data_IF_198453868216
#
_entry.id   IF_198453868216
#
_cell.length_a   1.000
_cell.length_b   1.000
_cell.length_c   1.000
_cell.angle_alpha   90.00
_cell.angle_beta   90.00
_cell.angle_gamma   90.00
#
_symmetry.space_group_name_H-M   'P 1'
#
loop_
_entity.id
_entity.type
_entity.pdbx_description
1 polymer ?
#
# COMPACT_ATOMS: atom_id res chain seq x y z
N UNK A 1 -31.22 42.94 -25.93
CA UNK A 1 -30.84 41.68 -26.81
C UNK A 1 -29.73 40.98 -26.20
N UNK A 2 -29.47 39.60 -25.79
CA UNK A 2 -28.81 39.18 -25.34
C UNK A 2 -28.19 38.07 -26.53
N UNK A 3 -26.72 38.47 -27.43
CA UNK A 3 -26.50 37.63 -27.69
C UNK A 3 -26.75 35.76 -28.06
N UNK A 4 -27.79 35.56 -28.94
CA UNK A 4 -27.91 33.90 -28.97
C UNK A 4 -26.68 32.66 -28.75
N UNK A 5 -25.19 33.32 -29.02
CA UNK A 5 -24.37 32.60 -29.08
C UNK A 5 -24.19 32.40 -27.41
N UNK A 6 -24.05 33.90 -26.59
CA UNK A 6 -23.77 33.75 -25.12
C UNK A 6 -24.80 32.85 -24.27
N UNK A 7 -25.60 32.14 -24.99
CA UNK A 7 -26.48 31.47 -23.96
C UNK A 7 -25.82 30.50 -23.26
N UNK A 8 -26.03 30.14 -22.45
CA UNK A 8 -26.30 28.68 -21.29
C UNK A 8 -26.10 27.87 -21.72
N UNK A 9 -24.91 27.02 -22.07
CA UNK A 9 -24.90 25.58 -22.67
C UNK A 9 -25.52 24.53 -21.77
N UNK A 10 -26.70 23.55 -22.01
CA UNK A 10 -27.02 22.34 -20.61
C UNK A 10 -26.14 21.23 -21.19
N UNK A 11 -25.35 20.34 -20.26
CA UNK A 11 -24.65 19.01 -20.29
C UNK A 11 -25.50 18.50 -20.66
N UNK A 12 -26.95 18.33 -20.41
CA UNK A 12 -27.49 17.24 -20.19
C UNK A 12 -28.45 16.98 -21.79
N UNK A 13 -28.85 18.53 -22.07
CA UNK A 13 -29.56 18.38 -23.38
C UNK A 13 -28.68 18.80 -24.34
N UNK A 14 -27.64 18.90 -23.96
CA UNK A 14 -26.56 19.28 -25.36
C UNK A 14 -26.73 20.36 -26.06
N UNK A 15 -27.75 21.51 -25.49
CA UNK A 15 -28.45 22.69 -26.16
C UNK A 15 -27.90 24.11 -25.35
N UNK A 16 -28.24 25.13 -26.35
CA UNK A 16 -27.92 26.69 -25.58
C UNK A 16 -29.45 26.82 -25.64
N UNK A 17 -30.20 27.23 -24.68
CA UNK A 17 -31.65 27.69 -24.47
C UNK A 17 -31.67 28.51 -23.60
N UNK A 18 -32.66 29.81 -23.71
CA UNK A 18 -32.95 30.48 -22.86
C UNK A 18 -33.54 29.84 -21.46
N UNK A 19 -33.04 29.38 -20.72
CA UNK A 19 -34.00 28.50 -19.54
C UNK A 19 -32.91 28.74 -18.22
N UNK A 20 -33.91 28.64 -16.96
CA UNK A 20 -32.62 28.70 -15.78
C UNK A 20 -32.10 28.00 -15.68
N UNK A 21 -30.80 27.94 -15.43
CA UNK A 21 -30.00 27.37 -15.05
C UNK A 21 -29.34 27.04 -13.86
N UNK A 22 -28.85 26.11 -13.39
CA UNK A 22 -27.76 25.24 -12.50
C UNK A 22 -26.32 25.18 -12.32
N UNK A 23 -25.61 25.48 -12.03
CA UNK A 23 -24.27 24.95 -12.22
C UNK A 23 -24.02 23.87 -10.90
N UNK A 24 -23.10 22.90 -11.22
CA UNK A 24 -22.50 22.15 -10.51
C UNK A 24 -21.66 22.68 -9.75
N UNK A 25 -21.39 22.94 -7.74
CA UNK A 25 -20.42 23.55 -7.42
C UNK A 25 -18.91 23.32 -8.17
N UNK A 26 -18.34 21.84 -7.91
CA UNK A 26 -17.67 21.11 -8.30
C UNK A 26 -17.07 20.99 -9.58
N UNK A 27 -17.26 20.39 -10.67
CA UNK A 27 -17.07 20.65 -12.07
C UNK A 27 -17.61 21.97 -12.88
N UNK A 28 -18.34 22.69 -12.63
CA UNK A 28 -18.29 23.87 -12.96
C UNK A 28 -19.26 23.88 -14.50
N UNK A 29 -19.86 22.72 -14.41
CA UNK A 29 -20.79 22.16 -15.27
C UNK A 29 -22.02 23.02 -15.38
N UNK A 30 -22.82 23.39 -16.15
CA UNK A 30 -24.02 24.27 -16.43
C UNK A 30 -25.36 23.26 -16.72
N UNK A 31 -26.27 22.90 -16.40
CA UNK A 31 -27.38 22.16 -16.73
C UNK A 31 -28.90 23.49 -16.50
N UNK A 32 -29.88 22.83 -17.48
CA UNK A 32 -30.88 23.64 -17.26
C UNK A 32 -31.32 23.17 -16.20
N UNK A 33 -32.67 23.53 -15.30
CA UNK A 33 -32.81 23.37 -13.81
C UNK A 33 -34.11 22.24 -14.47
N UNK A 34 -34.74 22.59 -15.49
CA UNK A 34 -35.54 21.46 -15.99
C UNK A 34 -35.24 20.38 -16.53
N UNK A 35 -33.87 20.14 -17.28
CA UNK A 35 -33.69 19.11 -17.67
C UNK A 35 -33.19 18.05 -16.11
N UNK A 36 -33.07 18.64 -15.33
CA UNK A 36 -32.63 17.58 -14.09
C UNK A 36 -33.90 16.91 -13.16
N UNK A 37 -33.75 15.84 -12.56
CA UNK A 37 -34.64 15.38 -11.58
C UNK A 37 -33.71 14.41 -10.56
N UNK A 38 -34.24 14.65 -9.17
CA UNK A 38 -35.19 15.79 -8.99
C UNK A 38 -35.19 17.21 -9.01
N UNK A 39 -35.75 17.95 -9.40
CA UNK A 39 -35.18 19.83 -9.38
C UNK A 39 -34.91 20.39 -8.20
N UNK A 40 -32.80 20.72 -8.49
CA UNK A 40 -32.58 20.96 -7.28
C UNK A 40 -33.16 22.41 -6.65
N UNK A 41 -33.31 22.63 -5.42
CA UNK A 41 -34.05 23.59 -4.59
C UNK A 41 -32.55 24.74 -4.08
N UNK A 42 -31.71 24.34 -3.75
CA UNK A 42 -30.58 25.08 -3.76
C UNK A 42 -29.75 24.95 -4.85
N UNK A 43 -29.12 25.88 -5.11
CA UNK A 43 -27.84 26.23 -6.51
C UNK A 43 -26.45 26.76 -5.78
N UNK A 44 -26.51 26.68 -4.42
CA UNK A 44 -25.06 27.01 -4.07
C UNK A 44 -24.32 25.98 -3.55
N UNK A 45 -24.63 25.07 -3.40
CA UNK A 45 -24.62 23.80 -2.54
C UNK A 45 -24.60 22.26 -3.57
N UNK A 46 -25.33 22.85 -4.84
CA UNK A 46 -25.44 21.56 -5.82
C UNK A 46 -24.80 20.92 -6.54
N UNK A 47 -24.73 19.67 -6.59
CA UNK A 47 -23.59 18.78 -7.20
C UNK A 47 -23.93 17.79 -8.92
N UNK A 48 -24.22 17.99 -9.88
CA UNK A 48 -24.48 17.08 -10.58
C UNK A 48 -24.11 15.70 -10.60
N UNK A 49 -25.05 14.67 -11.22
CA UNK A 49 -24.87 13.20 -10.83
C UNK A 49 -23.64 12.53 -11.03
N UNK A 50 -22.85 13.21 -11.63
CA UNK A 50 -21.19 12.58 -12.20
C UNK A 50 -20.34 13.28 -10.67
N UNK A 51 -20.77 13.83 -10.05
CA UNK A 51 -19.36 14.54 -8.78
C UNK A 51 -20.53 14.01 -7.82
N UNK A 52 -21.76 13.58 -7.55
CA UNK A 52 -22.29 13.06 -6.74
C UNK A 52 -21.80 11.99 -6.44
N UNK A 53 -21.74 10.95 -7.73
CA UNK A 53 -21.29 9.66 -7.61
C UNK A 53 -19.51 9.47 -7.53
N UNK A 54 -18.98 10.53 -7.81
CA UNK A 54 -17.55 10.44 -7.97
C UNK A 54 -17.07 11.50 -7.18
N UNK A 55 -17.75 11.60 -5.24
CA UNK A 55 -17.15 12.66 -4.77
C UNK A 55 -15.39 12.93 -4.35
N UNK A 56 -15.08 12.02 -4.35
CA UNK A 56 -13.52 11.47 -4.13
C UNK A 56 -12.47 12.29 -4.75
N UNK A 57 -11.53 12.62 -4.90
CA UNK A 57 -10.19 13.09 -6.25
C UNK A 57 -9.46 11.94 -6.29
N UNK A 58 -9.59 12.30 -7.98
CA UNK A 58 -8.57 11.11 -8.79
C UNK A 58 -6.97 11.55 -7.96
N UNK A 59 -6.58 10.15 -7.54
CA UNK A 59 -4.82 9.82 -7.22
C UNK A 59 -4.31 9.82 -8.22
N UNK A 60 -4.41 9.18 -9.77
CA UNK A 60 -3.83 8.57 -10.98
C UNK A 60 -4.90 8.40 -11.95
N UNK A 61 -4.21 8.50 -12.85
CA UNK A 61 -5.10 7.75 -14.05
C UNK A 61 -4.67 6.62 -14.80
N UNK A 62 -5.47 5.78 -14.73
CA UNK A 62 -4.75 3.78 -15.01
C UNK A 62 -4.53 4.01 -16.54
N UNK A 63 -5.51 3.93 -16.79
CA UNK A 63 -5.82 3.54 -18.66
C UNK A 63 -7.60 4.10 -19.02
N UNK A 64 -7.44 4.25 -20.34
CA UNK A 64 -8.81 4.48 -20.91
C UNK A 64 -9.18 3.37 -21.87
N UNK A 65 -10.68 3.57 -21.97
CA UNK A 65 -11.11 3.17 -23.43
C UNK A 65 -12.31 3.65 -24.10
N UNK A 66 -12.27 3.46 -24.88
CA UNK A 66 -13.43 4.15 -26.26
C UNK A 66 -14.88 3.29 -25.55
N UNK A 67 -15.20 4.37 -25.79
CA UNK A 67 -17.00 4.27 -25.50
C UNK A 67 -17.70 3.77 -26.75
N UNK A 68 -18.55 3.27 -27.07
CA UNK A 68 -19.57 2.35 -28.36
C UNK A 68 -19.67 3.64 -29.32
N UNK A 69 -19.45 5.01 -28.99
CA UNK A 69 -20.24 6.06 -29.19
C UNK A 69 -18.94 6.93 -30.25
N UNK A 70 -17.22 6.29 -30.12
CA UNK A 70 -16.62 7.27 -30.44
C UNK A 70 -16.14 6.90 -31.65
N UNK A 71 -16.59 5.62 -32.64
CA UNK A 71 -16.40 5.77 -33.99
C UNK A 71 -17.01 5.64 -35.10
N UNK A 72 -17.86 7.12 -34.76
CA UNK A 72 -18.08 7.59 -36.02
C UNK A 72 -17.90 9.08 -36.43
N UNK A 73 -16.35 9.60 -36.70
CA UNK A 73 -16.22 10.67 -37.33
C UNK A 73 -15.65 10.65 -38.70
N UNK A 74 -16.50 10.40 -39.49
CA UNK A 74 -15.76 10.21 -40.93
C UNK A 74 -15.19 11.64 -41.30
N UNK A 75 -13.90 11.70 -41.98
CA UNK A 75 -13.02 12.18 -41.92
C UNK A 75 -12.98 13.80 -42.54
N UNK A 76 -12.06 14.42 -41.73
CA UNK A 76 -11.28 16.09 -42.63
C UNK A 76 -10.20 16.14 -41.81
N UNK A 77 -9.15 16.17 -42.22
CA UNK A 77 -7.87 16.66 -41.41
C UNK A 77 -7.36 18.12 -42.21
N UNK A 78 -8.04 18.46 -40.22
CA UNK A 78 -7.81 19.70 -40.58
C UNK A 78 -7.93 19.73 -38.94
N UNK A 79 -6.95 19.25 -37.92
CA UNK A 79 -7.40 19.47 -36.97
C UNK A 79 -6.67 20.22 -35.98
N UNK A 80 -7.26 20.98 -35.16
CA UNK A 80 -6.54 22.13 -34.25
C UNK A 80 -6.05 21.54 -32.91
N UNK A 81 -5.48 21.79 -32.18
CA UNK A 81 -5.19 21.34 -30.89
C UNK A 81 -6.18 21.13 -30.03
N UNK A 82 -8.06 21.88 -30.68
CA UNK A 82 -8.77 21.90 -29.36
C UNK A 82 -9.54 20.48 -29.83
N UNK A 83 -9.23 20.23 -31.13
CA UNK A 83 -10.05 19.21 -31.89
C UNK A 83 -9.85 17.63 -31.09
N UNK A 84 -8.70 17.08 -31.33
CA UNK A 84 -7.93 16.43 -30.83
C UNK A 84 -8.58 16.04 -29.28
N UNK A 85 -8.32 17.07 -28.53
CA UNK A 85 -8.78 17.04 -27.28
C UNK A 85 -10.52 16.97 -26.79
N UNK A 86 -11.19 17.11 -27.96
CA UNK A 86 -12.85 16.99 -28.00
C UNK A 86 -12.92 14.99 -28.35
N UNK A 87 -11.87 14.89 -28.97
CA UNK A 87 -12.06 13.43 -28.92
C UNK A 87 -11.62 12.37 -27.51
N UNK A 88 -10.83 13.13 -26.84
CA UNK A 88 -10.31 12.20 -25.64
C UNK A 88 -11.20 12.95 -24.68
N UNK A 89 -12.05 13.63 -24.86
CA UNK A 89 -13.51 14.07 -23.54
C UNK A 89 -14.50 12.63 -23.56
N UNK A 90 -14.67 12.11 -24.78
CA UNK A 90 -15.72 10.96 -25.29
C UNK A 90 -14.63 9.78 -24.33
N UNK A 91 -14.31 9.52 -23.96
CA UNK A 91 -13.81 8.52 -23.78
C UNK A 91 -13.75 8.27 -22.29
N UNK A 92 -13.95 6.86 -21.50
CA UNK A 92 -13.54 6.53 -20.16
C UNK A 92 -12.75 6.26 -19.93
N UNK A 93 -11.93 6.91 -18.65
CA UNK A 93 -10.63 6.42 -18.21
C UNK A 93 -10.70 5.84 -16.65
N UNK A 94 -9.70 4.54 -16.64
CA UNK A 94 -9.80 3.93 -15.38
C UNK A 94 -9.25 4.60 -13.99
N UNK A 95 -9.75 5.25 -12.89
CA UNK A 95 -9.11 5.88 -12.14
C UNK A 95 -8.41 5.41 -10.86
N UNK A 96 -7.82 5.53 -10.07
CA UNK A 96 -7.44 5.25 -8.58
C UNK A 96 -7.73 6.76 -7.95
N UNK A 97 -8.93 6.17 -6.99
CA UNK A 97 -8.86 7.44 -6.24
C UNK A 97 -8.02 7.76 -5.30
N UNK A 98 -7.59 9.57 -4.54
CA UNK A 98 -7.30 9.30 -3.27
C UNK A 98 -7.80 8.90 -1.92
N UNK A 99 -7.21 8.30 -1.50
CA UNK A 99 -7.41 7.66 0.03
C UNK A 99 -7.88 6.14 -0.16
N UNK A 100 -8.12 5.49 -1.20
CA UNK A 100 -9.02 4.41 -1.23
C UNK A 100 -7.88 3.71 -2.41
N UNK A 101 -8.33 1.77 -2.29
CA UNK A 101 -7.20 0.96 -2.86
C UNK A 101 -7.38 1.02 -3.94
N UNK A 102 -6.11 -0.02 -4.63
CA UNK A 102 -6.90 -0.16 -6.25
C UNK A 102 -8.12 -0.94 -6.65
N UNK A 103 -8.42 -1.55 -5.28
CA UNK A 103 -9.55 -2.23 -5.44
C UNK A 103 -11.14 -1.09 -6.14
N UNK A 104 -10.63 -0.06 -5.53
CA UNK A 104 -11.92 0.63 -5.69
C UNK A 104 -11.76 1.60 -6.97
N UNK A 105 -10.80 1.26 -7.46
CA UNK A 105 -10.76 1.85 -9.42
C UNK A 105 -11.87 1.85 -9.61
N UNK A 106 -12.57 2.70 -10.72
CA UNK A 106 -13.42 2.67 -11.23
C UNK A 106 -13.25 3.50 -12.65
N UNK A 107 -14.22 2.53 -13.55
CA UNK A 107 -14.29 4.37 -14.90
C UNK A 107 -15.42 5.47 -14.64
N UNK A 108 -14.38 6.29 -15.00
CA UNK A 108 -15.41 7.79 -14.96
C UNK A 108 -15.29 8.01 -16.84
N UNK A 109 -15.90 9.16 -16.49
CA UNK A 109 -16.17 9.93 -17.89
C UNK A 109 -15.25 10.77 -18.14
N UNK A 110 -14.51 11.08 -19.42
CA UNK A 110 -13.36 11.98 -19.83
C UNK A 110 -13.70 13.32 -19.86
N UNK A 111 -15.11 13.79 -19.84
CA UNK A 111 -15.72 15.21 -20.09
C UNK A 111 -15.45 15.36 -18.17
N UNK A 112 -15.94 14.55 -17.32
CA UNK A 112 -16.23 14.84 -16.01
C UNK A 112 -14.34 15.16 -15.75
N UNK A 113 -13.77 14.29 -15.70
CA UNK A 113 -12.13 14.19 -15.77
C UNK A 113 -11.56 15.43 -15.83
N UNK A 114 -11.58 15.71 -17.34
CA UNK A 114 -11.53 17.10 -18.07
C UNK A 114 -11.88 18.38 -17.30
N UNK A 115 -13.21 18.20 -16.50
CA UNK A 115 -13.44 19.71 -15.59
C UNK A 115 -12.78 19.26 -14.12
N UNK A 116 -13.17 18.21 -13.43
CA UNK A 116 -12.48 18.24 -12.39
C UNK A 116 -10.88 18.41 -11.91
N UNK A 117 -10.13 17.46 -12.92
CA UNK A 117 -8.32 17.43 -13.19
C UNK A 117 -8.36 17.46 -14.06
N UNK A 118 -8.27 18.77 -14.55
CA UNK A 118 -7.43 19.37 -16.06
C UNK A 118 -6.39 19.11 -16.06
N UNK A 119 -5.67 18.89 -15.14
CA UNK A 119 -3.49 18.72 -15.33
C UNK A 119 -3.06 17.64 -15.74
N UNK A 120 -3.83 16.17 -14.91
CA UNK A 120 -4.09 15.47 -14.92
C UNK A 120 -4.38 14.70 -16.13
N UNK A 121 -5.85 15.32 -16.41
CA UNK A 121 -6.55 14.95 -17.52
C UNK A 121 -5.15 14.82 -19.25
N UNK A 122 -5.03 16.25 -19.02
CA UNK A 122 -4.54 16.88 -20.69
C UNK A 122 -3.20 15.86 -20.34
N UNK A 123 -2.06 15.96 -19.45
CA UNK A 123 -0.77 15.17 -18.91
C UNK A 123 -0.85 13.88 -19.52
N UNK A 124 -1.94 13.01 -19.16
CA UNK A 124 -1.98 11.89 -19.18
C UNK A 124 -2.31 11.90 -20.89
N UNK A 125 -3.41 12.34 -21.19
CA UNK A 125 -3.92 12.25 -22.76
C UNK A 125 -2.32 12.62 -23.70
N UNK A 126 -1.70 13.69 -23.38
CA UNK A 126 -0.38 13.89 -24.07
C UNK A 126 0.59 12.93 -24.02
N UNK A 127 0.62 11.90 -23.00
CA UNK A 127 1.52 10.89 -23.03
C UNK A 127 1.12 9.33 -23.33
N UNK A 128 -0.21 9.05 -23.36
CA UNK A 128 -0.42 7.82 -23.34
C UNK A 128 -1.87 8.19 -24.77
N UNK A 129 -1.16 7.21 -25.94
CA UNK A 129 -2.07 7.06 -27.12
C UNK A 129 -2.61 5.99 -27.39
N UNK A 130 -2.74 4.78 -26.99
CA UNK A 130 -3.06 3.81 -26.85
C UNK A 130 -3.82 3.24 -25.20
N UNK A 131 -4.67 2.21 -25.41
CA UNK A 131 -4.96 1.48 -23.98
C UNK A 131 -4.13 1.00 -23.56
N UNK A 132 -3.60 1.04 -22.56
CA UNK A 132 -3.18 -0.70 -22.03
C UNK A 132 -3.98 -1.34 -21.28
N UNK A 133 -3.31 -3.01 -20.74
CA UNK A 133 -4.20 -3.60 -20.02
C UNK A 133 -4.01 -3.42 -18.23
N UNK A 134 -5.22 -3.21 -17.95
CA UNK A 134 -5.22 -3.08 -16.44
C UNK A 134 -4.56 -4.07 -15.71
N UNK A 135 -4.42 -5.40 -16.19
CA UNK A 135 -3.37 -6.16 -15.72
C UNK A 135 -2.12 -6.42 -15.59
N UNK A 136 -1.82 -5.14 -16.20
CA UNK A 136 -0.29 -4.87 -16.79
C UNK A 136 -0.10 -4.10 -15.42
N UNK A 137 -0.76 -2.67 -15.56
CA UNK A 137 -0.14 -1.64 -14.65
C UNK A 137 -1.08 -1.93 -13.50
N UNK A 138 -1.43 -2.84 -12.84
CA UNK A 138 -2.19 -2.93 -11.48
C UNK A 138 -1.75 -4.74 -11.48
N UNK A 139 -0.74 -4.95 -10.94
CA UNK A 139 -0.24 -6.37 -10.74
C UNK A 139 -1.30 -6.77 -9.76
N UNK A 140 -1.64 -8.03 -9.71
CA UNK A 140 -2.09 -8.64 -8.12
C UNK A 140 -2.08 -8.15 -7.15
N UNK A 141 -1.04 -8.64 -6.55
CA UNK A 141 -0.40 -8.14 -5.07
C UNK A 141 -0.28 -6.90 -5.16
N UNK A 142 -1.01 -6.09 -5.22
CA UNK A 142 -1.47 -4.37 -5.42
C UNK A 142 -2.84 -4.61 -4.71
N UNK A 143 -3.70 -5.08 -4.99
CA UNK A 143 -5.00 -5.63 -4.60
C UNK A 143 -5.18 -6.69 -3.91
N UNK A 144 -3.78 -7.56 -2.96
CA UNK A 144 -4.03 -8.49 -2.16
C UNK A 144 -3.60 -7.94 -0.71
N UNK A 145 -4.09 -8.17 -0.08
CA UNK A 145 -3.53 -8.01 1.50
C UNK A 145 -2.72 -8.82 1.85
N UNK A 146 -2.12 -7.95 2.28
CA UNK A 146 -0.38 -8.12 2.97
C UNK A 146 -0.62 -8.48 4.45
N UNK A 147 -1.30 -7.70 5.42
CA UNK A 147 -1.88 -7.52 6.83
C UNK A 147 -2.87 -6.29 7.30
N UNK A 148 -2.88 -6.53 8.26
CA UNK A 148 -3.79 -5.53 9.18
C UNK A 148 -2.84 -4.79 9.60
N UNK A 149 -2.92 -3.32 9.69
CA UNK A 149 -2.19 -2.20 10.65
C UNK A 149 -2.70 -1.67 12.02
N UNK A 150 -3.94 -1.39 11.68
CA UNK A 150 -4.87 -0.62 12.56
C UNK A 150 -6.32 -0.90 12.70
N UNK A 151 -6.60 -0.70 13.58
CA UNK A 151 -8.05 -1.23 13.93
C UNK A 151 -8.75 0.10 14.76
N UNK A 152 -10.13 0.55 14.24
CA UNK A 152 -10.59 1.60 14.62
C UNK A 152 -12.28 1.77 14.39
N UNK A 153 -12.88 1.15 15.79
CA UNK A 153 -14.32 0.50 15.18
C UNK A 153 -14.53 -0.59 14.44
N UNK A 154 -15.56 -0.30 13.46
CA UNK A 154 -15.11 -1.73 12.52
C UNK A 154 -14.67 -1.40 11.03
N UNK A 155 -13.61 -0.34 11.17
CA UNK A 155 -12.75 0.09 9.65
C UNK A 155 -11.37 -0.66 10.57
N UNK A 156 -10.36 -1.23 9.48
CA UNK A 156 -9.26 -1.74 9.37
C UNK A 156 -8.05 -1.13 8.43
N UNK A 157 -6.92 -0.50 8.89
CA UNK A 157 -5.74 0.20 8.22
C UNK A 157 -5.39 -1.22 7.49
N UNK A 158 -5.72 -1.43 6.06
CA UNK A 158 -4.62 -2.16 5.63
C UNK A 158 -3.39 -1.92 4.76
N UNK A 159 -2.50 -2.79 4.68
CA UNK A 159 -1.34 -3.17 3.85
C UNK A 159 -1.31 -3.64 2.84
N UNK A 160 -1.44 -3.04 1.66
CA UNK A 160 -1.24 -4.35 0.32
C UNK A 160 -0.04 -4.29 0.15
N UNK A 161 -0.04 -5.79 -0.47
CA UNK A 161 1.42 -6.79 -0.92
C UNK A 161 1.98 -5.24 -2.42
N UNK A 162 3.24 -5.57 -1.72
CA UNK A 162 4.28 -4.41 -2.77
C UNK A 162 4.07 -2.81 -2.77
N UNK A 163 3.25 -2.83 -2.01
CA UNK A 163 2.54 -0.93 -2.00
C UNK A 163 3.19 -0.71 -0.72
N UNK A 164 3.91 0.64 -0.69
CA UNK A 164 4.41 0.85 0.63
C UNK A 164 3.68 1.25 1.87
N UNK A 165 3.85 1.93 2.85
CA UNK A 165 2.69 2.38 3.88
C UNK A 165 1.31 3.78 4.03
N UNK A 166 2.21 4.11 2.73
CA UNK A 166 1.78 5.86 2.62
C UNK A 166 -0.06 5.21 2.22
N UNK A 167 0.48 4.13 0.82
CA UNK A 167 -0.97 3.22 0.51
C UNK A 167 -1.72 2.65 0.98
N UNK A 168 -1.25 2.79 2.64
CA UNK A 168 -2.37 1.59 3.32
C UNK A 168 -3.90 2.30 3.71
N UNK A 169 -4.81 1.84 3.36
CA UNK A 169 -6.58 2.35 3.65
C UNK A 169 -7.01 1.55 4.26
N UNK A 170 -7.82 2.30 5.17
CA UNK A 170 -9.22 1.75 5.96
C UNK A 170 -10.38 1.17 5.23
N UNK A 171 -10.37 -0.37 5.45
CA UNK A 171 -11.14 -1.28 4.80
C UNK A 171 -12.02 -1.68 5.79
N UNK A 172 -13.46 -2.19 5.35
CA UNK A 172 -14.50 -3.03 6.37
C UNK A 172 -14.01 -4.07 6.92
N UNK A 173 -14.17 -5.19 7.70
CA UNK A 173 -14.16 -6.20 8.13
C UNK A 173 -14.47 -7.28 6.84
N UNK A 174 -15.95 -6.64 6.25
CA UNK A 174 -16.59 -7.53 4.66
C UNK A 174 -15.31 -7.68 3.80
N UNK A 175 -13.98 -7.18 3.76
CA UNK A 175 -13.19 -7.69 2.59
C UNK A 175 -11.91 -7.90 3.46
N UNK A 176 -11.51 -8.46 4.33
CA UNK A 176 -10.66 -8.70 5.08
C UNK A 176 -10.83 -10.22 5.04
N UNK A 177 -9.94 -11.34 5.06
CA UNK A 177 -9.68 -12.65 5.32
C UNK A 177 -9.79 -12.33 7.17
N UNK A 178 -10.48 -13.28 7.49
CA UNK A 178 -10.77 -13.83 8.99
C UNK A 178 -8.97 -14.33 9.53
N UNK A 179 -8.59 -15.02 8.33
CA UNK A 179 -6.78 -15.52 9.03
C UNK A 179 -6.43 -13.78 9.63
N UNK A 180 -6.09 -13.23 8.70
CA UNK A 180 -5.69 -11.59 8.89
C UNK A 180 -5.84 -10.75 9.94
N UNK A 181 -7.23 -10.80 10.24
CA UNK A 181 -7.70 -10.48 11.62
C UNK A 181 -7.59 -11.20 12.75
N UNK A 182 -7.30 -12.42 12.76
CA UNK A 182 -6.75 -13.39 13.94
C UNK A 182 -5.38 -13.31 14.20
N UNK A 183 -4.53 -12.99 13.17
CA UNK A 183 -3.09 -12.69 12.86
C UNK A 183 -2.97 -11.36 13.84
N UNK A 184 -3.92 -10.03 13.56
CA UNK A 184 -3.68 -8.76 14.09
C UNK A 184 -3.57 -8.98 15.57
N UNK A 185 -4.84 -9.44 15.49
CA UNK A 185 -5.37 -9.46 17.03
C UNK A 185 -4.39 -10.29 18.13
N UNK A 186 -3.96 -11.36 17.39
CA UNK A 186 -3.09 -12.06 18.00
C UNK A 186 -1.55 -11.38 17.99
N UNK A 187 -1.30 -10.33 17.75
CA UNK A 187 -0.03 -9.34 17.55
C UNK A 187 -0.70 -8.85 18.70
N UNK A 188 -1.85 -8.13 18.82
CA UNK A 188 -1.71 -6.67 19.36
C UNK A 188 -1.89 -7.35 20.98
N UNK A 189 -2.31 -8.83 21.37
CA UNK A 189 -2.22 -9.25 22.43
C UNK A 189 -0.91 -8.86 22.89
N UNK A 190 -0.64 -8.79 24.72
CA UNK A 190 0.34 -8.34 25.17
C UNK A 190 1.01 -9.60 25.05
N UNK A 191 2.68 -9.84 24.68
CA UNK A 191 3.20 -10.70 24.59
C UNK A 191 3.69 -10.67 26.46
N UNK A 192 3.31 -12.19 26.83
CA UNK A 192 4.04 -12.79 28.02
C UNK A 192 5.74 -12.90 27.94
N UNK A 193 6.46 -11.78 29.02
CA UNK A 193 7.40 -12.26 29.37
C UNK A 193 7.56 -13.45 30.30
N UNK A 194 8.16 -14.72 29.03
CA UNK A 194 9.10 -15.53 29.39
C UNK A 194 10.48 -15.16 29.06
N UNK A 195 10.72 -15.00 30.18
CA UNK A 195 12.21 -14.56 30.05
C UNK A 195 12.96 -16.01 30.34
N UNK A 196 13.25 -16.62 30.12
CA UNK A 196 13.99 -17.59 29.95
C UNK A 196 15.66 -16.87 30.76
N UNK A 197 15.90 -17.46 32.24
CA UNK A 197 17.16 -16.56 32.77
C UNK A 197 18.64 -17.74 31.84
N UNK A 198 18.59 -17.11 30.77
CA UNK A 198 20.17 -17.68 30.18
C UNK A 198 21.38 -18.21 30.91
N UNK A 199 21.97 -17.97 32.00
CA UNK A 199 23.27 -17.98 32.53
C UNK A 199 24.39 -18.15 31.44
N UNK A 200 24.62 -16.74 30.92
CA UNK A 200 26.08 -16.53 30.01
C UNK A 200 27.18 -17.09 30.72
N UNK A 201 27.03 -17.20 31.97
CA UNK A 201 28.58 -17.93 32.78
C UNK A 201 28.70 -19.41 32.62
N UNK A 202 27.60 -20.08 32.38
CA UNK A 202 28.25 -21.27 32.24
C UNK A 202 28.01 -21.60 31.00
N UNK A 203 29.83 -22.45 30.80
CA UNK A 203 29.79 -23.18 29.59
C UNK A 203 28.83 -24.28 29.06
N UNK A 204 28.15 -24.92 30.32
CA UNK A 204 27.22 -26.30 29.97
C UNK A 204 26.05 -25.49 28.98
N UNK A 205 26.04 -24.05 29.57
CA UNK A 205 24.85 -23.82 28.58
C UNK A 205 24.19 -23.89 27.19
N UNK A 206 25.53 -24.26 26.43
CA UNK A 206 25.35 -24.25 25.31
C UNK A 206 24.88 -25.49 24.60
N UNK A 207 25.34 -26.95 25.33
CA UNK A 207 24.99 -28.06 25.31
C UNK A 207 23.64 -28.41 25.48
N UNK A 208 23.06 -27.62 26.53
CA UNK A 208 21.55 -27.17 26.78
C UNK A 208 20.83 -26.55 25.31
N UNK A 209 21.09 -25.81 24.77
CA UNK A 209 20.75 -25.18 24.16
C UNK A 209 20.98 -25.55 22.18
N UNK A 210 22.28 -26.20 21.96
CA UNK A 210 22.41 -26.69 21.10
C UNK A 210 21.30 -27.50 20.29
N UNK A 211 20.94 -27.34 18.67
CA UNK A 211 20.38 -28.08 17.99
C UNK A 211 20.95 -28.72 17.59
N UNK A 212 20.36 -30.37 17.60
CA UNK A 212 21.13 -31.74 16.90
C UNK A 212 19.97 -31.73 15.71
N UNK A 213 19.09 -30.77 15.52
CA UNK A 213 18.19 -31.10 14.50
C UNK A 213 17.95 -30.10 14.12
N UNK A 214 17.23 -29.64 12.59
CA UNK A 214 16.67 -28.35 12.24
C UNK A 214 15.48 -27.84 13.63
N UNK A 215 15.47 -26.52 13.57
CA UNK A 215 14.66 -26.15 15.18
C UNK A 215 13.33 -26.24 14.41
N UNK A 216 12.07 -26.97 15.15
CA UNK A 216 10.69 -26.69 14.81
C UNK A 216 9.84 -25.46 14.86
N UNK A 217 10.33 -24.28 15.12
CA UNK A 217 9.98 -23.11 14.73
C UNK A 217 10.31 -22.56 13.54
N UNK A 218 10.80 -23.36 12.55
CA UNK A 218 11.21 -22.93 11.32
C UNK A 218 10.34 -23.90 10.41
N UNK A 219 9.81 -23.23 9.23
CA UNK A 219 8.50 -23.73 8.51
C UNK A 219 9.59 -24.85 7.54
N UNK A 220 10.57 -25.09 7.25
CA UNK A 220 11.52 -26.22 6.24
C UNK A 220 13.18 -26.07 7.06
N UNK A 221 13.41 -27.46 6.83
CA UNK A 221 14.85 -28.11 7.21
C UNK A 221 16.20 -27.06 7.11
N UNK A 222 16.90 -26.68 8.02
CA UNK A 222 18.65 -26.18 7.27
C UNK A 222 19.12 -27.76 6.79
N UNK A 223 20.20 -26.88 5.98
CA UNK A 223 21.21 -27.89 5.31
C UNK A 223 22.20 -28.17 6.96
N UNK A 224 22.83 -29.43 6.42
CA UNK A 224 24.01 -29.64 8.34
C UNK A 224 24.80 -28.34 8.58
N UNK A 225 25.21 -28.13 7.39
CA UNK A 225 26.20 -26.78 7.13
C UNK A 225 25.57 -25.71 7.91
N UNK A 226 24.40 -25.24 7.55
CA UNK A 226 23.80 -24.04 8.21
C UNK A 226 23.34 -24.43 9.60
N UNK A 227 22.58 -25.59 9.79
CA UNK A 227 22.63 -25.76 11.03
C UNK A 227 23.79 -25.41 12.06
N UNK A 228 24.74 -26.06 11.48
CA UNK A 228 26.28 -25.78 12.19
C UNK A 228 26.37 -24.10 12.50
N UNK A 229 26.26 -23.45 11.59
CA UNK A 229 26.17 -22.15 11.14
C UNK A 229 25.65 -21.52 12.30
N UNK A 230 24.29 -22.04 12.80
CA UNK A 230 23.38 -21.52 13.30
C UNK A 230 23.84 -21.96 14.90
N UNK A 231 24.21 -23.16 15.23
CA UNK A 231 24.79 -23.14 16.17
C UNK A 231 25.91 -22.33 16.83
N UNK A 232 27.41 -22.29 15.67
CA UNK A 232 27.62 -21.42 16.05
C UNK A 232 27.67 -19.96 16.61
N UNK A 233 26.79 -19.29 15.80
CA UNK A 233 26.27 -18.20 16.16
C UNK A 233 25.47 -18.21 17.50
N UNK A 234 24.70 -19.20 17.73
CA UNK A 234 24.42 -19.78 19.45
C UNK A 234 25.06 -19.47 20.18
N UNK A 235 26.40 -20.51 19.89
CA UNK A 235 27.26 -20.33 21.08
C UNK A 235 28.22 -18.99 21.59
N UNK A 236 28.49 -18.63 20.31
CA UNK A 236 29.02 -17.44 20.34
C UNK A 236 28.07 -16.35 20.99
N UNK A 237 26.57 -15.62 21.08
CA UNK A 237 25.95 -15.25 21.45
C UNK A 237 25.47 -15.50 22.97
N UNK A 238 25.79 -17.25 23.09
CA UNK A 238 25.31 -17.64 24.83
C UNK A 238 26.98 -17.14 25.78
N UNK A 239 27.69 -16.76 24.76
CA UNK A 239 29.01 -16.17 25.58
C UNK A 239 29.53 -14.70 25.39
N UNK A 240 28.74 -13.85 25.12
CA UNK A 240 28.40 -12.58 24.84
C UNK A 240 29.27 -12.06 23.97
N UNK A 241 29.73 -12.64 22.59
CA UNK A 241 30.74 -12.37 21.68
C UNK A 241 30.34 -11.95 20.45
N UNK A 242 30.14 -11.01 19.71
CA UNK A 242 30.00 -10.68 18.85
C UNK A 242 30.30 -11.51 17.44
N UNK A 243 29.76 -11.60 16.45
CA UNK A 243 30.35 -12.84 15.57
C UNK A 243 30.17 -12.14 14.00
N UNK A 244 31.06 -12.54 13.19
CA UNK A 244 31.16 -12.10 11.40
C UNK A 244 31.19 -13.33 10.94
N UNK A 245 29.65 -13.57 10.69
CA UNK A 245 29.51 -14.59 9.27
C UNK A 245 29.93 -14.37 8.19
N UNK A 246 31.12 -14.96 7.79
CA UNK A 246 32.21 -14.89 6.02
C UNK A 246 31.77 -16.02 5.52
N UNK A 247 30.63 -16.83 5.30
CA UNK A 247 30.58 -17.91 4.60
C UNK A 247 30.81 -17.62 3.10
N UNK A 248 30.69 -18.47 2.11
CA UNK A 248 30.11 -17.83 0.43
C UNK A 248 28.84 -17.29 0.61
N UNK A 249 29.27 -17.15 -0.58
CA UNK A 249 28.11 -16.03 -1.37
C UNK A 249 27.30 -17.79 -1.86
N UNK A 250 25.63 -17.48 -1.57
CA UNK A 250 25.06 -18.56 -1.58
C UNK A 250 24.50 -19.72 -0.73
N UNK A 251 25.29 -19.14 -0.03
CA UNK A 251 25.37 -20.57 1.09
C UNK A 251 23.99 -20.27 2.36
N UNK A 252 23.38 -19.58 1.82
CA UNK A 252 22.07 -19.21 3.15
C UNK A 252 22.34 -18.14 4.08
N UNK A 253 23.16 -17.81 4.38
CA UNK A 253 23.15 -16.86 5.53
C UNK A 253 22.42 -15.98 5.80
N UNK A 254 21.70 -15.36 5.03
CA UNK A 254 19.97 -15.08 5.34
C UNK A 254 19.08 -15.73 6.41
N UNK A 255 19.21 -17.34 5.55
CA UNK A 255 17.99 -18.40 6.46
C UNK A 255 19.14 -18.61 7.82
N UNK A 256 20.36 -18.72 7.79
CA UNK A 256 21.20 -18.87 9.08
C UNK A 256 20.60 -17.52 10.17
N UNK A 257 20.46 -16.74 9.51
CA UNK A 257 19.94 -15.41 10.80
C UNK A 257 18.91 -15.66 10.65
N UNK A 258 17.96 -15.77 10.07
CA UNK A 258 16.72 -15.52 10.54
C UNK A 258 16.50 -16.99 10.93
N UNK A 259 16.78 -18.25 11.06
CA UNK A 259 16.98 -19.47 11.88
C UNK A 259 17.76 -19.28 13.64
N UNK A 260 19.03 -18.45 13.73
CA UNK A 260 19.48 -17.90 14.55
C UNK A 260 18.39 -16.84 15.59
N UNK A 261 17.68 -15.64 14.96
CA UNK A 261 16.88 -14.73 15.66
C UNK A 261 15.77 -15.84 15.91
N UNK A 262 15.31 -16.74 15.47
CA UNK A 262 14.10 -18.12 15.48
C UNK A 262 14.96 -17.75 17.44
N UNK A 263 16.06 -18.70 17.68
CA UNK A 263 16.80 -19.75 18.05
C UNK A 263 16.46 -18.21 19.78
N UNK A 264 17.20 -17.12 19.51
CA UNK A 264 17.27 -16.11 20.41
C UNK A 264 15.82 -15.68 21.17
N UNK A 265 14.96 -15.98 20.44
CA UNK A 265 13.90 -15.72 20.79
C UNK A 265 13.22 -16.79 21.41
N UNK A 266 13.25 -18.06 21.14
CA UNK A 266 12.59 -19.02 21.81
C UNK A 266 13.24 -19.41 23.11
N UNK A 267 14.64 -18.66 23.15
CA UNK A 267 15.49 -18.44 24.66
C UNK A 267 15.00 -17.44 25.97
N UNK A 268 13.60 -17.27 25.25
CA UNK A 268 12.93 -15.99 26.08
C UNK A 268 13.01 -14.38 25.96
N UNK A 269 14.30 -14.07 25.52
CA UNK A 269 14.99 -12.77 24.89
C UNK A 269 13.79 -12.24 24.03
N UNK A 270 12.79 -11.53 24.91
CA UNK A 270 11.62 -11.01 24.15
C UNK A 270 12.11 -9.61 23.33
N UNK A 271 13.26 -9.52 23.44
CA UNK A 271 14.02 -8.26 22.56
C UNK A 271 13.80 -7.99 21.08
N UNK A 272 13.09 -6.89 20.86
CA UNK A 272 13.19 -6.56 19.29
C UNK A 272 14.35 -6.29 18.59
N UNK A 273 14.75 -7.24 17.57
CA UNK A 273 16.26 -7.42 16.67
C UNK A 273 15.58 -6.42 15.68
N UNK A 274 17.10 -5.77 15.61
CA UNK A 274 17.13 -4.96 14.30
C UNK A 274 18.56 -5.24 13.28
N UNK A 275 17.59 -5.68 11.77
CA UNK A 275 18.29 -5.86 10.69
C UNK A 275 18.38 -4.59 9.79
N UNK A 276 19.79 -4.66 9.87
CA UNK A 276 20.41 -3.18 8.92
C UNK A 276 20.47 -4.38 7.22
N UNK A 277 19.79 -3.77 6.09
CA UNK A 277 19.94 -4.30 4.96
C UNK A 277 20.34 -3.27 3.89
N UNK A 278 20.98 -3.23 2.86
CA UNK A 278 20.59 -2.93 1.41
C UNK A 278 19.63 -3.04 0.82
N UNK A 279 18.94 -1.81 0.31
CA UNK A 279 17.43 -1.22 -0.07
C UNK A 279 17.29 -2.59 -0.89
N UNK A 280 17.86 -3.00 -1.68
CA UNK A 280 18.18 -3.57 -2.87
C UNK A 280 17.38 -5.34 -2.64
N UNK A 281 18.16 -5.64 -1.07
CA UNK A 281 17.66 -6.97 -0.41
C UNK A 281 16.79 -6.77 0.38
N UNK A 282 16.26 -5.83 0.71
CA UNK A 282 14.98 -5.16 1.92
C UNK A 282 13.50 -6.41 1.75
N UNK A 283 13.36 -6.41 0.31
CA UNK A 283 12.27 -7.31 -0.02
C UNK A 283 12.51 -8.50 -0.14
N UNK A 284 13.90 -8.99 -0.30
CA UNK A 284 14.08 -10.38 -0.03
C UNK A 284 14.50 -10.93 1.46
N UNK A 285 14.67 -10.06 2.05
CA UNK A 285 14.68 -10.36 3.34
C UNK A 285 12.81 -10.89 4.20
N UNK A 286 12.41 -9.58 3.93
CA UNK A 286 11.39 -9.30 4.42
C UNK A 286 10.01 -11.15 3.87
N UNK A 287 10.35 -11.38 2.41
CA UNK A 287 9.97 -12.89 1.88
C UNK A 287 10.81 -14.18 2.73
N UNK A 288 11.89 -13.68 2.92
CA UNK A 288 12.55 -15.39 3.55
C UNK A 288 12.01 -15.26 5.10
N UNK A 289 11.72 -14.36 5.68
CA UNK A 289 10.90 -14.27 6.72
C UNK A 289 9.97 -14.75 6.61
N UNK A 290 9.00 -14.43 6.11
CA UNK A 290 7.75 -14.53 5.74
C UNK A 290 7.50 -16.45 5.30
N UNK A 291 8.42 -16.65 4.54
CA UNK A 291 9.21 -18.28 4.26
C UNK A 291 9.06 -18.97 5.18
N UNK A 292 9.95 -18.34 5.75
CA UNK A 292 10.97 -19.40 6.74
C UNK A 292 10.45 -19.32 8.39
N UNK A 293 9.96 -18.65 9.06
CA UNK A 293 9.41 -18.03 9.68
C UNK A 293 8.09 -17.22 10.04
N UNK A 294 7.11 -17.46 9.58
CA UNK A 294 5.61 -16.51 9.52
C UNK A 294 5.01 -16.16 10.83
N UNK A 295 5.37 -16.84 11.92
CA UNK A 295 5.01 -16.62 13.08
C UNK A 295 5.72 -15.19 13.63
N UNK A 296 6.57 -15.27 13.44
CA UNK A 296 7.60 -13.55 13.82
C UNK A 296 7.25 -12.53 12.88
N UNK A 297 6.88 -11.35 13.63
CA UNK A 297 6.48 -10.20 13.39
C UNK A 297 7.42 -9.30 13.18
N UNK A 298 7.64 -9.44 11.78
CA UNK A 298 8.76 -9.13 10.45
C UNK A 298 8.14 -7.61 10.46
N UNK A 299 9.04 -6.55 10.61
CA UNK A 299 8.15 -5.32 10.17
C UNK A 299 9.16 -4.74 8.94
N UNK A 300 9.13 -4.08 7.88
CA UNK A 300 10.02 -3.38 6.78
C UNK A 300 9.61 -1.74 7.38
N UNK A 301 11.01 -1.23 8.13
CA UNK A 301 10.75 0.45 7.88
C UNK A 301 11.50 0.91 6.86
N UNK A 302 11.25 1.21 5.58
CA UNK A 302 11.32 1.86 4.89
C UNK A 302 10.62 2.90 4.26
N UNK A 303 10.78 3.15 2.91
CA UNK A 303 9.44 4.29 2.29
C UNK A 303 9.78 5.46 2.51
N UNK A 304 8.84 6.17 2.38
CA UNK A 304 9.09 8.09 2.29
C UNK A 304 8.39 8.11 3.52
N UNK A 305 8.34 9.63 4.32
CA UNK A 305 8.53 10.26 5.53
C UNK A 305 6.88 9.73 5.78
N UNK A 306 5.91 9.47 5.14
CA UNK A 306 4.46 9.03 5.33
C UNK A 306 4.50 7.37 5.83
N UNK A 307 4.75 7.35 4.75
CA UNK A 307 4.81 5.42 5.05
C UNK A 307 5.73 5.45 6.98
N UNK A 308 7.36 6.49 7.37
CA UNK A 308 7.57 5.80 7.90
C UNK A 308 6.89 6.47 9.10
N UNK A 309 5.84 7.63 9.06
CA UNK A 309 4.97 8.04 10.36
C UNK A 309 3.79 6.91 10.42
N UNK A 310 3.46 6.32 9.45
CA UNK A 310 2.08 5.10 9.91
C UNK A 310 2.69 4.19 10.63
N UNK A 311 4.30 3.54 10.37
CA UNK A 311 4.83 2.47 10.64
C UNK A 311 4.97 2.82 12.43
N UNK A 312 6.16 4.50 12.57
CA UNK A 312 5.71 4.60 13.93
C UNK A 312 4.83 4.75 14.58
N UNK A 313 3.47 5.37 13.85
CA UNK A 313 2.44 5.21 14.94
C UNK A 313 1.31 4.13 14.99
N UNK A 314 1.36 3.16 14.27
CA UNK A 314 0.74 1.92 14.17
C UNK A 314 1.54 0.67 14.59
N UNK A 315 3.03 0.56 14.10
CA UNK A 315 3.40 -0.75 14.38
C UNK A 315 4.49 -1.07 15.25
N UNK A 316 4.92 0.20 16.03
CA UNK A 316 5.98 0.12 17.01
C UNK A 316 5.77 0.15 18.09
N UNK A 317 5.04 0.73 18.91
CA UNK A 317 5.09 0.10 20.37
C UNK A 317 3.57 0.18 20.85
N UNK A 318 3.43 -1.32 21.42
CA UNK A 318 2.12 -1.18 21.73
C UNK A 318 1.26 -0.42 23.26
N UNK A 319 0.04 0.00 23.65
CA UNK A 319 -0.25 0.71 24.35
C UNK A 319 0.15 0.94 25.59
N UNK A 320 1.22 -0.43 25.94
CA UNK A 320 2.05 -0.43 27.46
C UNK A 320 3.84 0.01 26.84
N UNK A 321 3.51 0.86 26.07
CA UNK A 321 5.22 0.85 25.38
C UNK A 321 6.54 -0.27 25.18
N UNK A 322 5.92 -1.34 25.29
CA UNK A 322 7.06 -2.46 24.73
C UNK A 322 6.20 -2.49 22.83
N UNK A 323 7.33 -2.66 22.17
CA UNK A 323 7.58 -2.92 20.37
C UNK A 323 6.38 -4.01 20.66
N UNK A 324 6.03 -4.11 19.10
CA UNK A 324 5.01 -4.94 18.86
C UNK A 324 5.40 -5.54 17.83
N UNK A 325 7.15 -5.33 17.27
CA UNK A 325 7.38 -5.89 16.24
C UNK A 325 8.27 -6.76 16.94
N UNK A 326 9.28 -7.92 16.47
CA UNK A 326 10.29 -8.88 17.11
C UNK A 326 11.23 -8.84 15.98
N UNK A 327 11.30 -8.19 15.09
CA UNK A 327 12.31 -7.70 13.67
C UNK A 327 11.87 -6.40 13.25
N UNK A 328 12.88 -5.66 13.14
CA UNK A 328 12.29 -3.97 12.39
C UNK A 328 13.94 -4.35 10.78
N UNK A 329 13.50 -4.71 10.01
CA UNK A 329 13.98 -4.50 8.47
C UNK A 329 14.26 -3.04 8.56
N UNK A 330 15.67 -2.55 7.69
CA UNK A 330 15.49 -0.90 7.72
C UNK A 330 16.65 -1.04 6.90
N UNK A 331 17.07 -0.06 5.92
CA UNK A 331 18.44 0.81 5.37
C UNK A 331 19.49 1.27 5.96
N UNK A 332 20.48 1.22 5.50
CA UNK A 332 21.51 2.16 6.06
C UNK A 332 20.78 3.59 6.02
N UNK A 333 20.55 3.97 5.23
CA UNK A 333 20.16 5.81 4.78
C UNK A 333 18.91 5.76 5.61
N UNK A 334 17.67 5.38 6.20
CA UNK A 334 16.73 5.51 7.06
C UNK A 334 17.13 5.33 8.18
N UNK A 335 17.61 4.25 8.53
CA UNK A 335 18.22 3.89 10.10
C UNK A 335 19.44 5.30 10.48
N UNK A 336 19.92 5.81 9.41
CA UNK A 336 20.99 7.19 10.17
C UNK A 336 20.02 8.25 10.00
N UNK A 337 19.15 8.02 9.26
CA UNK A 337 18.00 9.53 8.84
C UNK A 337 17.14 9.83 10.14
N UNK A 338 16.83 8.23 10.74
CA UNK A 338 15.97 8.49 11.97
C UNK A 338 16.61 7.63 12.99
N UNK A 339 17.59 7.74 13.18
CA UNK A 339 18.52 7.78 14.43
C UNK A 339 17.69 7.53 15.73
N UNK A 340 17.20 8.99 16.10
CA UNK A 340 16.55 9.36 16.75
C UNK A 340 15.32 7.99 17.81
N UNK A 341 14.70 7.63 16.41
CA UNK A 341 14.08 6.78 17.03
C UNK A 341 14.33 5.19 17.42
N UNK A 342 15.43 4.84 16.49
CA UNK A 342 16.18 3.64 16.86
C UNK A 342 17.00 3.18 18.06
N UNK A 343 17.25 4.38 18.71
CA UNK A 343 18.06 4.31 19.77
C UNK A 343 16.91 4.17 20.89
#
# INVERSE_FOLDING_TARGET
>A
WKCSQCLPYCEKCKTKKRAPTIKCVRCCVEYHTNCLFPIPKDSKQWHCSECLKWPENVYRIITFRETENSGQTSGHNDTSSDDELVGEKKREYYVKWEDKSYRSCEWVSGLWLSRVHWQKFVNFCNKNTEPEDIAEIIPEAWVTLERVVAADDDLYLVKWQNLPYDQCTWETSEVIEDSLLKAYHKRMKPKGQKSIKVDFTDEASFHRYKFKESPKFLQYELYDYQLEGVNWLLYNWLHQRNSILADEMGLGKTIQTIAFCGAISNLGESKPMLIVVPLSTLHNWAREFATWMPQTNCVSYSGDQESRKIIRKYEWNSSRGSALFDVLLTTYEVSMADISFLK
#
